data_IF_039018665860
#
_entry.id   IF_039018665860
#
_cell.length_a   1.000
_cell.length_b   1.000
_cell.length_c   1.000
_cell.angle_alpha   90.00
_cell.angle_beta   90.00
_cell.angle_gamma   90.00
#
_symmetry.space_group_name_H-M   'P 1'
#
loop_
_entity.id
_entity.type
_entity.pdbx_description
1 polymer ?
#
# COMPACT_ATOMS: atom_id res chain seq x y z
N UNK A 1 12.47 -1.00 7.77
CA UNK A 1 12.87 0.33 7.83
C UNK A 1 12.52 0.95 6.44
N UNK A 2 12.57 2.34 6.20
CA UNK A 2 12.27 2.47 4.65
C UNK A 2 13.90 2.97 3.71
N UNK A 3 14.58 3.08 4.72
CA UNK A 3 16.24 2.78 4.19
C UNK A 3 16.34 1.71 3.32
N UNK A 4 15.55 0.51 3.64
CA UNK A 4 15.85 -0.83 2.84
C UNK A 4 15.18 -0.90 1.75
N UNK A 5 16.19 -1.68 0.56
CA UNK A 5 15.20 -1.92 -0.64
C UNK A 5 14.32 -2.90 -0.07
N UNK A 6 14.36 -3.97 0.77
CA UNK A 6 13.15 -4.42 0.72
C UNK A 6 11.85 -4.04 1.81
N UNK A 7 11.74 -2.68 2.14
CA UNK A 7 10.75 -2.05 2.63
C UNK A 7 9.43 -2.19 1.84
N UNK A 8 8.77 -2.98 2.50
CA UNK A 8 7.26 -3.47 1.71
C UNK A 8 6.50 -3.81 2.40
N UNK A 9 4.59 -3.80 2.50
CA UNK A 9 3.93 -3.74 3.27
C UNK A 9 3.38 -5.65 2.81
N UNK A 10 3.17 -6.20 3.68
CA UNK A 10 2.60 -7.52 3.56
C UNK A 10 1.48 -7.72 4.59
N UNK A 11 0.31 -8.80 4.33
CA UNK A 11 -0.97 -9.09 5.18
C UNK A 11 -0.58 -10.27 5.94
N UNK A 12 -1.69 -10.43 7.06
CA UNK A 12 -2.53 -11.97 7.16
C UNK A 12 -3.02 -11.36 7.75
N UNK A 13 -4.14 -12.97 7.52
CA UNK A 13 -5.47 -12.94 7.57
C UNK A 13 -6.04 -13.73 9.02
N UNK A 14 -7.21 -13.35 9.38
CA UNK A 14 -7.18 -14.14 10.56
C UNK A 14 -9.63 -13.49 10.82
N UNK A 15 -9.92 -14.86 11.23
CA UNK A 15 -11.36 -14.90 12.07
C UNK A 15 -11.48 -13.92 12.76
N UNK A 16 -10.46 -13.76 13.84
CA UNK A 16 -10.58 -12.86 14.89
C UNK A 16 -10.01 -11.60 15.17
N UNK A 17 -9.70 -10.31 15.02
CA UNK A 17 -8.43 -9.45 15.76
C UNK A 17 -7.72 -9.95 16.41
N UNK A 18 -8.01 -10.92 17.28
CA UNK A 18 -6.67 -11.48 18.28
C UNK A 18 -5.92 -12.56 17.67
N UNK A 19 -5.85 -12.96 16.11
CA UNK A 19 -5.61 -14.01 15.84
C UNK A 19 -6.37 -15.20 16.40
N UNK A 20 -5.66 -16.63 15.79
CA UNK A 20 -4.94 -17.10 14.98
C UNK A 20 -4.60 -16.27 13.88
N UNK A 21 -3.15 -15.11 12.92
CA UNK A 21 -3.07 -15.15 11.82
C UNK A 21 -3.08 -15.84 11.00
N UNK A 22 -3.29 -16.17 9.57
CA UNK A 22 -2.34 -17.15 8.88
C UNK A 22 -1.80 -15.94 7.47
N UNK A 23 -0.80 -16.45 6.96
CA UNK A 23 -0.23 -15.45 6.28
C UNK A 23 -0.69 -16.64 4.63
N UNK A 24 -1.18 -15.58 4.09
CA UNK A 24 -2.08 -16.58 2.95
C UNK A 24 -0.83 -17.20 1.72
N UNK A 25 -1.12 -18.64 1.35
CA UNK A 25 -0.25 -18.76 0.60
C UNK A 25 0.16 -18.37 -0.73
N UNK A 26 -0.81 -18.13 -1.64
CA UNK A 26 -0.72 -17.54 -2.88
C UNK A 26 0.30 -16.17 -2.86
N UNK A 27 -0.66 -15.10 -2.38
CA UNK A 27 0.53 -13.73 -2.48
C UNK A 27 -0.14 -13.28 -1.32
N UNK A 28 1.12 -12.42 -0.59
CA UNK A 28 0.83 -11.71 1.07
C UNK A 28 1.29 -10.28 0.92
N UNK A 29 2.07 -9.87 0.07
CA UNK A 29 2.44 -8.53 -0.91
C UNK A 29 1.30 -7.49 -0.92
N UNK A 30 1.21 -6.33 -0.36
CA UNK A 30 0.23 -5.56 -0.70
C UNK A 30 1.56 -4.37 -1.70
N UNK A 31 1.95 -3.77 -1.06
CA UNK A 31 3.06 -2.62 -1.91
C UNK A 31 4.27 -2.84 -1.65
N UNK A 32 4.90 -2.84 -2.59
CA UNK A 32 6.67 -2.03 -2.45
C UNK A 32 7.23 -1.39 -3.43
N UNK A 33 8.12 -0.84 -3.50
CA UNK A 33 8.78 0.16 -4.67
C UNK A 33 9.08 -0.84 -5.85
N UNK A 34 8.86 0.68 -7.03
CA UNK A 34 8.54 0.80 -8.45
C UNK A 34 9.47 1.45 -8.97
N UNK A 35 11.16 0.96 -8.74
CA UNK A 35 12.19 1.24 -9.55
C UNK A 35 12.14 1.65 -10.82
N UNK A 36 11.24 1.08 -12.12
CA UNK A 36 11.14 1.52 -13.29
C UNK A 36 10.29 2.49 -13.34
N UNK A 37 9.35 2.52 -12.53
CA UNK A 37 8.57 4.12 -12.00
C UNK A 37 9.27 5.48 -11.21
N UNK A 38 10.58 4.92 -10.83
CA UNK A 38 10.92 5.67 -10.07
C UNK A 38 10.38 5.83 -8.61
N UNK A 39 9.50 4.86 -8.17
CA UNK A 39 9.18 4.89 -6.57
C UNK A 39 9.74 4.26 -5.67
N UNK A 40 10.13 4.48 -4.52
CA UNK A 40 10.87 3.70 -3.86
C UNK A 40 10.46 3.82 -2.40
N UNK A 41 10.65 2.89 -1.33
CA UNK A 41 9.99 3.42 -0.10
C UNK A 41 8.78 2.87 0.33
N UNK A 42 7.79 2.53 0.09
CA UNK A 42 6.72 2.82 0.02
C UNK A 42 6.32 1.54 1.15
N UNK A 43 5.98 2.53 2.07
CA UNK A 43 5.13 1.62 3.31
C UNK A 43 4.75 2.34 4.50
N UNK A 44 4.61 1.70 6.15
CA UNK A 44 4.08 2.80 6.85
C UNK A 44 2.34 3.55 6.61
N UNK A 45 1.76 2.06 6.23
CA UNK A 45 0.33 2.07 5.48
C UNK A 45 -0.85 2.59 6.67
N UNK A 46 -1.68 2.94 6.49
CA UNK A 46 -3.20 2.89 6.82
C UNK A 46 -4.20 2.50 5.23
N UNK A 47 -5.35 1.86 5.61
CA UNK A 47 -6.45 1.39 4.43
C UNK A 47 -7.73 1.80 5.49
N UNK A 48 -8.17 2.65 4.26
CA UNK A 48 -9.51 3.29 4.84
C UNK A 48 -10.22 2.88 3.71
N UNK A 49 -11.92 3.04 4.19
CA UNK A 49 -13.31 2.70 2.98
C UNK A 49 -13.59 4.03 2.75
N UNK A 50 -14.42 4.35 1.52
CA UNK A 50 -15.22 5.31 1.50
C UNK A 50 -16.25 4.73 1.94
N UNK A 51 -17.29 5.49 2.86
CA UNK A 51 -18.40 5.01 3.42
C UNK A 51 -19.77 4.81 2.57
N UNK A 52 -20.45 3.74 2.61
CA UNK A 52 -21.41 3.23 1.78
C UNK A 52 -21.08 2.67 0.40
N UNK A 53 -19.79 2.14 0.37
CA UNK A 53 -19.45 1.77 -0.81
C UNK A 53 -18.44 0.53 -1.16
N UNK A 54 -17.76 -0.09 -1.88
CA UNK A 54 -17.05 -0.91 -1.44
C UNK A 54 -15.62 -0.77 -2.16
N UNK A 55 -15.34 0.99 -2.05
CA UNK A 55 -14.08 1.21 -2.36
C UNK A 55 -13.36 1.85 -1.59
N UNK A 56 -11.96 0.68 -1.42
CA UNK A 56 -10.97 1.09 -0.64
C UNK A 56 -9.39 1.57 -1.08
N UNK A 57 -9.21 2.58 -0.28
CA UNK A 57 -7.72 3.37 -0.52
C UNK A 57 -6.67 2.61 0.41
N UNK A 58 -5.09 2.57 -0.12
CA UNK A 58 -4.42 2.30 0.69
C UNK A 58 -3.89 4.09 1.21
N UNK A 59 -3.24 4.23 1.77
CA UNK A 59 -2.61 5.29 2.31
C UNK A 59 -1.24 5.37 3.07
N UNK A 60 -0.41 5.54 2.63
CA UNK A 60 1.19 5.06 2.60
C UNK A 60 1.85 7.03 2.23
N UNK A 61 3.39 6.30 2.86
CA UNK A 61 4.46 7.28 2.30
C UNK A 61 5.45 6.54 1.34
N UNK A 62 5.89 7.43 0.66
CA UNK A 62 7.53 6.73 0.02
C UNK A 62 8.38 7.87 0.14
N UNK A 63 9.86 7.75 -0.30
CA UNK A 63 10.75 8.84 -0.71
C UNK A 63 10.19 10.07 -2.04
N UNK A 64 10.45 10.97 -1.65
CA UNK A 64 10.38 12.08 -2.78
C UNK A 64 10.92 12.18 -3.50
N UNK A 65 10.03 12.32 -4.90
CA UNK A 65 10.91 12.09 -6.34
C UNK A 65 10.90 13.85 -6.89
N UNK A 66 12.33 14.14 -7.24
CA UNK A 66 13.31 13.38 -7.81
C UNK A 66 14.48 13.19 -6.64
N UNK A 67 14.56 13.39 -5.74
CA UNK A 67 15.05 13.51 -4.43
C UNK A 67 15.15 12.31 -3.83
N UNK A 68 15.18 10.49 -4.07
CA UNK A 68 15.00 9.96 -3.16
C UNK A 68 16.12 8.79 -2.26
N UNK A 69 17.48 9.78 -2.22
CA UNK A 69 18.49 9.56 -1.62
C UNK A 69 18.60 9.91 -0.36
N UNK A 70 17.54 11.37 0.08
CA UNK A 70 16.86 11.19 1.37
C UNK A 70 16.27 10.42 2.04
N UNK A 71 16.58 10.06 3.04
CA UNK A 71 15.35 8.75 3.59
C UNK A 71 14.15 9.05 4.81
N UNK A 72 14.75 10.55 4.78
CA UNK A 72 13.88 11.22 5.85
C UNK A 72 12.90 12.61 4.76
N UNK A 73 13.06 12.45 3.65
CA UNK A 73 12.27 13.19 3.13
C UNK A 73 11.44 12.27 2.19
N UNK A 74 9.63 11.93 3.36
CA UNK A 74 8.84 11.30 2.44
C UNK A 74 7.95 12.17 2.20
N UNK A 75 6.94 11.56 1.08
CA UNK A 75 5.81 12.44 1.00
C UNK A 75 4.14 11.34 1.38
N UNK A 76 3.33 11.86 1.53
CA UNK A 76 2.08 10.96 1.56
C UNK A 76 1.27 10.46 0.18
N UNK A 77 0.85 9.68 0.20
CA UNK A 77 0.75 8.58 -1.14
C UNK A 77 -0.62 8.46 -0.97
N UNK A 78 -1.42 7.60 -2.14
CA UNK A 78 -2.74 7.54 -1.78
C UNK A 78 -2.90 6.69 -2.91
N UNK A 79 -3.52 5.22 -3.01
CA UNK A 79 -3.69 4.61 -4.47
C UNK A 79 -4.69 3.96 -4.14
N UNK A 80 -5.49 3.04 -4.93
CA UNK A 80 -6.62 2.00 -5.03
C UNK A 80 -6.19 0.85 -4.12
N UNK A 81 -6.85 0.25 -3.22
CA UNK A 81 -7.10 -0.98 -2.79
C UNK A 81 -7.91 -2.04 -3.59
N UNK A 82 -7.69 -3.02 -4.05
CA UNK A 82 -8.37 -4.18 -4.14
C UNK A 82 -8.74 -5.33 -3.63
N UNK A 83 -9.88 -5.34 -3.02
CA UNK A 83 -10.36 -7.04 -2.29
C UNK A 83 -10.66 -7.90 -3.72
N UNK A 84 -9.89 -9.19 -3.67
CA UNK A 84 -10.58 -10.18 -5.07
C UNK A 84 -11.63 -10.84 -4.34
N UNK A 85 -12.75 -10.97 -4.94
CA UNK A 85 -13.80 -12.12 -4.35
C UNK A 85 -13.54 -13.14 -3.82
N UNK A 86 -12.11 -13.96 -3.37
CA UNK A 86 -11.68 -15.12 -2.86
C UNK A 86 -11.04 -14.76 -1.37
N UNK A 87 -11.21 -13.44 -1.28
CA UNK A 87 -10.47 -12.16 -0.11
C UNK A 87 -9.30 -11.95 -0.32
N UNK A 88 -8.44 -12.50 -1.11
CA UNK A 88 -6.98 -11.81 -1.37
C UNK A 88 -6.78 -10.83 -1.67
N UNK A 89 -6.15 -9.86 -0.91
CA UNK A 89 -5.74 -8.17 -1.68
C UNK A 89 -4.97 -8.68 -3.40
N UNK A 90 -5.83 -7.38 -4.06
CA UNK A 90 -4.62 -7.35 -4.91
C UNK A 90 -3.38 -6.18 -5.38
N UNK A 91 -2.25 -6.78 -5.39
CA UNK A 91 -0.67 -5.89 -5.01
C UNK A 91 -1.15 -4.87 -5.80
N UNK A 92 -1.16 -3.49 -5.00
CA UNK A 92 -1.41 -2.13 -5.16
C UNK A 92 -0.25 -2.08 -6.47
N UNK A 93 -0.49 -0.75 -7.45
CA UNK A 93 0.37 -0.23 -8.01
C UNK A 93 0.40 1.31 -7.52
N UNK A 94 1.47 1.99 -6.86
CA UNK A 94 1.98 2.97 -6.88
C UNK A 94 2.07 4.15 -7.75
N UNK A 95 1.98 5.15 -8.09
CA UNK A 95 1.43 5.61 -8.63
C UNK A 95 1.69 7.24 -8.39
N UNK A 96 2.18 8.17 -9.25
CA UNK A 96 2.59 9.45 -8.86
C UNK A 96 1.67 10.74 -8.59
N UNK A 97 0.42 10.07 -9.77
CA UNK A 97 -0.78 11.11 -9.93
C UNK A 97 -2.02 10.72 -8.39
N UNK A 98 -1.66 9.35 -7.70
CA UNK A 98 -2.69 9.11 -6.44
C UNK A 98 -3.84 8.62 -7.32
N UNK A 99 -5.67 9.37 -6.13
CA UNK A 99 -6.55 8.75 -7.13
C UNK A 99 -7.48 10.27 -7.51
N UNK A 100 -7.83 10.02 -8.28
CA UNK A 100 -8.68 11.00 -9.11
C UNK A 100 -9.59 11.73 -7.73
N UNK A 101 -10.16 12.85 -8.13
CA UNK A 101 -10.98 13.45 -6.84
C UNK A 101 -11.96 12.67 -6.98
N UNK A 102 -12.77 12.52 -5.68
CA UNK A 102 -13.85 11.97 -5.37
C UNK A 102 -15.02 13.12 -5.55
N UNK A 103 -15.84 12.91 -6.50
CA UNK A 103 -16.70 14.31 -6.61
C UNK A 103 -17.25 14.40 -5.52
N UNK A 104 -18.11 16.17 -5.57
CA UNK A 104 -19.09 16.66 -4.67
C UNK A 104 -19.92 16.34 -4.69
#
# INVERSE_FOLDING_TARGET
DARSPDYRVRHAISDSPAGPFRIPEQESLILSSRPEKNIYGTGHHSVVNLPGTDEWFIVYHRHIWPRPQNPWAREVCIDRMIFRPDGQIRVVEPTHEGIAPLGK
#
